data_IF_504496374917
#
_entry.id   IF_504496374917
#
_cell.length_a   1.000
_cell.length_b   1.000
_cell.length_c   1.000
_cell.angle_alpha   90.00
_cell.angle_beta   90.00
_cell.angle_gamma   90.00
#
_symmetry.space_group_name_H-M   'P 1'
#
loop_
_entity.id
_entity.type
_entity.pdbx_description
1 polymer ?
#
# COMPACT_ATOMS: atom_id res chain seq x y z
N UNK A 1 -15.39 10.09 13.29
CA UNK A 1 -14.97 10.56 11.95
C UNK A 1 -15.81 9.97 10.73
N UNK A 2 -15.72 10.52 9.43
CA UNK A 2 -16.63 10.73 8.73
C UNK A 2 -17.40 9.84 8.23
N UNK A 3 -18.95 10.22 8.22
CA UNK A 3 -19.87 9.50 7.72
C UNK A 3 -19.44 8.57 6.16
N UNK A 4 -19.10 7.30 6.14
CA UNK A 4 -19.16 6.36 4.95
C UNK A 4 -19.96 6.12 4.17
N UNK A 5 -21.08 7.00 3.96
CA UNK A 5 -22.01 6.91 3.39
C UNK A 5 -22.53 8.09 2.83
N UNK A 6 -21.80 9.46 2.31
CA UNK A 6 -22.05 10.37 1.37
C UNK A 6 -21.48 9.99 0.17
N UNK A 7 -21.68 9.46 -0.76
CA UNK A 7 -21.37 9.79 -1.93
C UNK A 7 -22.11 11.16 -2.73
N UNK A 8 -21.33 11.87 -3.31
CA UNK A 8 -22.21 12.85 -5.01
C UNK A 8 -23.49 12.71 -5.01
N UNK A 9 -23.80 13.89 -4.71
CA UNK A 9 -25.29 13.49 -5.38
C UNK A 9 -25.48 13.07 -6.89
N UNK A 10 -26.65 12.68 -7.74
CA UNK A 10 -26.08 12.59 -8.81
C UNK A 10 -26.13 14.03 -9.56
N UNK A 11 -26.95 14.68 -9.35
CA UNK A 11 -27.24 16.12 -10.06
C UNK A 11 -25.46 16.94 -10.01
N UNK A 12 -24.84 16.40 -9.17
CA UNK A 12 -23.79 17.32 -9.05
C UNK A 12 -22.46 16.32 -10.08
N UNK A 13 -22.69 14.77 -9.96
CA UNK A 13 -21.60 13.78 -10.89
C UNK A 13 -21.90 14.71 -12.14
N UNK A 14 -23.62 14.91 -12.56
CA UNK A 14 -23.51 15.24 -14.06
C UNK A 14 -22.84 16.34 -14.42
N UNK A 15 -22.53 17.09 -13.42
CA UNK A 15 -21.82 18.48 -13.75
C UNK A 15 -20.40 18.48 -14.66
N UNK A 16 -19.61 17.21 -14.23
CA UNK A 16 -18.42 17.26 -14.36
C UNK A 16 -18.13 15.96 -15.58
N UNK A 17 -16.89 15.41 -16.40
CA UNK A 17 -15.98 14.67 -16.75
C UNK A 17 -15.39 14.09 -15.96
N UNK A 18 -15.50 12.82 -15.76
CA UNK A 18 -14.70 11.54 -14.55
C UNK A 18 -14.23 11.35 -15.41
N UNK A 19 -12.87 10.48 -14.61
CA UNK A 19 -11.65 9.74 -15.08
C UNK A 19 -11.53 8.84 -13.62
N UNK A 20 -11.88 7.44 -13.63
CA UNK A 20 -11.50 6.75 -13.02
C UNK A 20 -10.08 6.34 -12.75
N UNK A 21 -9.50 6.62 -11.82
CA UNK A 21 -8.35 6.13 -10.89
C UNK A 21 -8.63 4.38 -10.42
N UNK A 22 -7.19 3.89 -10.64
CA UNK A 22 -6.57 2.55 -10.00
C UNK A 22 -5.42 2.64 -9.50
N UNK A 23 -5.19 1.71 -8.76
CA UNK A 23 -3.66 1.32 -8.65
C UNK A 23 -3.04 0.71 -10.11
N UNK A 24 -1.67 1.56 -10.29
CA UNK A 24 -1.25 1.16 -11.74
C UNK A 24 -0.85 -0.61 -11.82
N UNK A 25 -0.46 -0.26 -12.90
CA UNK A 25 -0.27 -1.90 -13.11
C UNK A 25 1.22 -2.31 -12.42
N UNK A 26 1.28 -3.94 -12.38
CA UNK A 26 2.65 -4.05 -11.37
C UNK A 26 3.81 -3.29 -12.06
N UNK A 27 4.26 -3.40 -13.11
CA UNK A 27 5.38 -2.72 -13.97
C UNK A 27 5.62 -1.06 -13.87
N UNK A 28 4.14 -0.09 -13.98
CA UNK A 28 4.65 1.24 -13.45
C UNK A 28 4.20 1.54 -11.74
N UNK A 29 3.79 0.55 -11.35
CA UNK A 29 4.27 0.87 -10.00
C UNK A 29 5.24 1.17 -9.66
N UNK A 30 6.00 -0.52 -9.98
CA UNK A 30 7.61 -0.55 -9.77
C UNK A 30 8.48 0.71 -10.14
N UNK A 31 8.04 1.23 -11.19
CA UNK A 31 8.83 2.28 -12.07
C UNK A 31 8.44 3.51 -11.10
N UNK A 32 7.34 3.95 -10.41
CA UNK A 32 7.44 4.88 -9.72
C UNK A 32 8.19 4.33 -8.06
N UNK A 33 8.05 3.32 -7.40
CA UNK A 33 8.91 3.34 -6.71
C UNK A 33 10.39 3.27 -6.54
N UNK A 34 11.30 2.74 -8.15
CA UNK A 34 12.32 2.76 -7.88
C UNK A 34 12.62 4.35 -8.81
N UNK A 35 12.06 5.22 -9.20
CA UNK A 35 11.85 6.79 -8.88
C UNK A 35 11.78 7.81 -7.82
N UNK A 36 10.67 7.51 -7.18
CA UNK A 36 10.14 8.41 -6.15
C UNK A 36 10.66 7.68 -4.86
N UNK A 37 10.70 6.48 -4.68
CA UNK A 37 10.93 6.18 -3.77
C UNK A 37 12.96 5.75 -3.49
N UNK A 38 13.85 5.57 -4.33
CA UNK A 38 14.78 5.29 -4.88
C UNK A 38 15.08 3.56 -4.40
N UNK A 39 13.81 3.16 -4.59
CA UNK A 39 14.05 1.87 -4.84
C UNK A 39 14.98 0.95 -6.04
N UNK A 40 15.67 -0.29 -5.29
CA UNK A 40 16.61 -0.88 -5.96
C UNK A 40 15.33 -1.59 -6.83
N UNK A 41 15.35 -2.51 -8.01
CA UNK A 41 14.45 -3.43 -8.72
C UNK A 41 13.69 -4.16 -7.92
N UNK A 42 14.77 -4.99 -7.01
CA UNK A 42 14.10 -6.16 -6.06
C UNK A 42 13.58 -5.30 -5.05
N UNK A 43 13.79 -4.60 -4.66
CA UNK A 43 12.97 -3.85 -3.42
C UNK A 43 11.77 -3.31 -4.02
N UNK A 44 11.60 -2.47 -5.13
CA UNK A 44 10.54 -2.63 -5.92
C UNK A 44 9.44 -3.06 -6.33
N UNK A 45 10.28 -4.36 -6.68
CA UNK A 45 9.13 -5.82 -7.08
C UNK A 45 8.87 -6.40 -6.01
N UNK A 46 9.33 -6.41 -4.37
CA UNK A 46 8.71 -7.17 -3.56
C UNK A 46 8.05 -6.02 -2.45
N UNK A 47 8.35 -4.67 -2.92
CA UNK A 47 6.84 -4.01 -2.04
C UNK A 47 5.72 -3.93 -2.85
N UNK A 48 5.78 -3.96 -4.49
CA UNK A 48 4.67 -4.52 -4.87
C UNK A 48 4.17 -5.66 -4.75
N UNK A 49 4.51 -6.61 -4.94
CA UNK A 49 4.26 -7.67 -5.01
C UNK A 49 3.43 -7.87 -3.46
N UNK A 50 3.91 -7.42 -1.99
CA UNK A 50 2.89 -6.98 -0.75
C UNK A 50 2.29 -6.13 -0.91
N UNK A 51 2.10 -5.14 -1.84
CA UNK A 51 0.96 -4.38 -1.73
C UNK A 51 0.07 -5.20 -2.84
N UNK A 52 -0.10 -6.15 -3.87
CA UNK A 52 -0.65 -6.90 -4.58
C UNK A 52 -1.53 -7.93 -3.34
N UNK A 53 -0.56 -8.37 -2.33
CA UNK A 53 -1.58 -9.44 -1.42
C UNK A 53 -2.16 -8.91 -0.34
N UNK A 54 -1.84 -7.53 -0.04
CA UNK A 54 -2.56 -6.54 1.04
C UNK A 54 -4.12 -6.28 -0.01
N UNK A 55 -4.04 -5.77 -1.20
CA UNK A 55 -5.22 -5.44 -1.74
C UNK A 55 -5.72 -6.70 -1.91
N UNK A 56 -5.92 -7.66 -2.18
CA UNK A 56 -6.73 -8.90 -2.57
C UNK A 56 -7.31 -9.10 -0.90
N UNK A 57 -6.95 -8.51 -0.07
CA UNK A 57 -7.24 -8.41 1.46
C UNK A 57 -8.33 -7.85 1.75
N UNK A 58 -8.34 -6.71 1.32
CA UNK A 58 -9.70 -5.54 1.04
C UNK A 58 -11.49 -6.13 1.17
N UNK A 59 -11.36 -7.55 0.26
CA UNK A 59 -12.79 -8.04 0.07
C UNK A 59 -13.36 -8.86 1.53
N UNK A 60 -12.47 -8.44 2.45
CA UNK A 60 -12.04 -8.96 3.85
C UNK A 60 -11.40 -8.42 5.33
N UNK A 61 -12.50 -7.33 5.40
CA UNK A 61 -12.42 -6.57 6.45
C UNK A 61 -11.06 -5.44 6.81
N UNK A 62 -10.91 -4.84 5.72
CA UNK A 62 -9.50 -3.73 5.74
C UNK A 62 -10.50 -2.41 5.09
N UNK A 63 -10.43 -1.37 6.00
CA UNK A 63 -11.12 -0.50 5.89
C UNK A 63 -10.22 0.74 4.51
N UNK A 64 -9.41 0.29 4.50
CA UNK A 64 -8.44 0.80 3.57
C UNK A 64 -7.10 -0.04 3.06
N UNK A 65 -6.77 -0.11 1.95
CA UNK A 65 -5.75 -0.58 1.00
C UNK A 65 -4.21 -0.43 0.80
N UNK A 66 -3.23 -1.17 1.01
CA UNK A 66 -1.85 -0.57 0.84
C UNK A 66 -2.20 0.25 -0.74
N UNK A 67 -1.76 1.53 -0.29
CA UNK A 67 -1.65 3.00 -1.46
C UNK A 67 -0.17 2.76 -1.72
N UNK A 68 -0.24 3.64 -3.26
CA UNK A 68 0.99 3.20 -4.02
C UNK A 68 2.20 4.53 -3.21
N UNK A 69 1.61 4.97 -2.43
CA UNK A 69 1.89 6.33 -1.29
C UNK A 69 2.92 5.58 0.05
N UNK A 70 1.77 4.41 0.59
CA UNK A 70 2.56 3.96 1.77
C UNK A 70 3.68 3.02 1.17
N UNK A 71 3.61 2.61 -0.09
CA UNK A 71 4.99 1.83 -0.88
C UNK A 71 6.07 2.80 -0.74
N UNK A 72 6.13 4.17 -1.55
CA UNK A 72 6.66 5.37 -1.78
C UNK A 72 7.45 5.15 -0.41
N UNK A 73 6.92 5.36 0.59
CA UNK A 73 7.10 5.85 1.80
C UNK A 73 8.31 4.78 2.83
N UNK A 74 7.57 3.19 2.19
CA UNK A 74 8.21 2.02 2.68
C UNK A 74 9.87 1.99 1.79
N UNK A 75 9.52 2.45 0.32
CA UNK A 75 11.19 2.39 -0.36
C UNK A 75 11.93 3.55 0.23
N UNK A 76 11.57 4.54 0.10
CA UNK A 76 12.13 5.63 1.33
C UNK A 76 13.28 5.39 2.33
N UNK A 77 12.11 4.47 2.94
CA UNK A 77 13.34 4.30 4.52
C UNK A 77 14.32 2.54 4.65
N UNK A 78 13.76 1.93 3.50
CA UNK A 78 14.78 1.22 3.07
C UNK A 78 16.28 2.12 2.55
N UNK A 79 15.76 2.77 1.38
CA UNK A 79 16.78 3.97 0.97
C UNK A 79 17.97 4.61 2.13
N UNK A 80 16.93 4.96 3.06
CA UNK A 80 17.73 5.53 4.15
C UNK A 80 18.50 4.55 5.32
N UNK A 81 18.44 3.26 4.70
CA UNK A 81 19.39 1.99 5.81
C UNK A 81 18.14 1.23 6.60
N UNK A 82 16.96 1.36 6.21
CA UNK A 82 16.25 0.21 7.28
C UNK A 82 16.24 -0.89 6.81
N UNK A 83 16.20 -1.97 7.39
CA UNK A 83 15.56 -3.28 6.96
C UNK A 83 14.30 -3.14 6.16
N UNK A 84 13.92 -3.94 4.70
CA UNK A 84 12.91 -3.60 4.17
C UNK A 84 11.47 -4.25 5.47
N UNK A 85 11.58 -5.47 6.03
CA UNK A 85 10.67 -5.66 7.17
C UNK A 85 10.13 -4.66 7.90
N UNK A 86 10.79 -3.46 8.76
CA UNK A 86 10.64 -2.74 9.35
C UNK A 86 10.08 -1.71 9.10
N UNK A 87 10.52 -1.67 7.13
CA UNK A 87 10.05 -0.30 6.69
C UNK A 87 8.47 -0.61 6.51
N UNK A 88 8.43 -1.75 5.91
CA UNK A 88 6.92 -2.20 5.72
C UNK A 88 6.36 -1.97 6.72
N UNK A 89 6.26 -2.31 7.97
CA UNK A 89 6.01 -2.14 9.23
C UNK A 89 5.41 -0.99 9.28
N UNK A 90 6.41 -0.35 9.36
CA UNK A 90 6.19 1.49 9.97
C UNK A 90 5.29 2.15 8.94
N UNK A 91 5.70 1.82 7.17
CA UNK A 91 5.03 2.45 6.52
C UNK A 91 3.67 2.13 6.08
N UNK A 92 3.61 0.68 6.21
CA UNK A 92 2.25 0.15 5.65
C UNK A 92 1.20 -0.45 6.74
N UNK A 93 2.07 -1.46 7.51
CA UNK A 93 1.20 -2.22 8.69
C UNK A 93 0.58 -1.25 9.48
N UNK A 94 1.57 -0.22 10.12
CA UNK A 94 0.73 0.67 11.05
C UNK A 94 0.27 1.51 10.57
N UNK A 95 0.12 1.99 9.59
CA UNK A 95 -0.83 2.85 8.54
C UNK A 95 -2.44 2.36 8.44
N UNK A 96 -2.58 0.96 8.18
CA UNK A 96 -3.73 0.54 7.34
C UNK A 96 -4.34 0.09 8.51
N UNK A 97 -4.10 -0.03 10.16
CA UNK A 97 -5.17 -0.41 11.81
C UNK A 97 -4.11 0.13 12.64
N UNK A 98 -5.02 -0.01 13.60
CA UNK A 98 -4.53 0.04 14.82
C UNK A 98 -5.13 -1.01 15.92
N UNK A 99 -6.15 -1.97 14.86
CA UNK A 99 -6.63 -3.15 15.89
C UNK A 99 -5.54 -3.90 15.57
N UNK A 100 -5.19 -4.74 17.11
CA UNK A 100 -3.97 -5.68 17.04
C UNK A 100 -4.55 -6.99 16.82
N UNK A 101 -5.59 -7.48 16.27
CA UNK A 101 -5.48 -8.83 15.41
C UNK A 101 -5.16 -8.60 13.78
N UNK A 102 -5.60 -7.28 13.28
CA UNK A 102 -5.41 -7.04 11.76
C UNK A 102 -4.08 -6.71 11.68
N UNK A 103 -3.21 -6.09 12.90
CA UNK A 103 -2.15 -5.87 12.59
C UNK A 103 -1.20 -7.00 12.33
N UNK A 104 -1.78 -7.97 13.19
CA UNK A 104 -0.81 -9.27 13.55
C UNK A 104 -1.00 -9.84 12.18
N UNK A 105 -2.20 -10.09 11.48
CA UNK A 105 -2.44 -10.69 10.46
C UNK A 105 -1.49 -10.08 9.28
N UNK A 106 -1.62 -8.42 8.81
CA UNK A 106 -0.96 -7.88 8.24
C UNK A 106 0.70 -8.13 8.41
N UNK A 107 1.46 -7.94 9.64
CA UNK A 107 2.54 -8.45 9.67
C UNK A 107 3.04 -9.88 9.39
N UNK A 108 1.90 -11.04 9.09
CA UNK A 108 1.74 -12.21 8.95
C UNK A 108 2.26 -12.60 7.00
N UNK A 109 1.45 -11.37 6.54
CA UNK A 109 1.74 -11.38 5.09
C UNK A 109 3.02 -10.64 4.45
N UNK A 110 3.48 -9.83 5.67
CA UNK A 110 4.71 -9.19 5.45
C UNK A 110 5.71 -10.15 5.32
N UNK A 111 5.83 -10.63 6.42
CA UNK A 111 6.69 -11.66 6.38
C UNK A 111 6.53 -13.29 5.11
N UNK A 112 5.49 -13.54 5.00
CA UNK A 112 5.32 -14.14 3.86
C UNK A 112 5.47 -13.51 2.51
N UNK A 113 5.66 -12.59 2.05
CA UNK A 113 5.89 -11.99 0.92
C UNK A 113 7.27 -11.65 1.05
N UNK A 114 7.71 -10.77 2.34
CA UNK A 114 8.96 -9.97 2.18
C UNK A 114 10.36 -10.91 2.63
N UNK A 115 9.77 -12.25 3.20
CA UNK A 115 10.75 -12.80 3.78
C UNK A 115 11.46 -12.10 5.35
N UNK A 116 12.02 -12.97 5.67
CA UNK A 116 12.94 -12.48 7.23
C UNK A 116 14.38 -12.41 6.38
N UNK A 117 14.37 -10.97 6.18
CA UNK A 117 15.88 -10.46 5.35
C UNK A 117 17.14 -10.48 6.41
N UNK A 118 17.98 -11.51 6.16
CA UNK A 118 19.00 -11.35 6.33
C UNK A 118 19.99 -10.31 6.05
#
# INVERSE_FOLDING_TARGET
>A
YQNLLKGLKPSTRQRFTALTLDYPEPAVERAILEREGRATPEIAARLVQLAQALRRLTDHDLEETASTRLLVMAARLVASGLPLRDACRAAVVDALSDDHDTLRALDEVVRAVVGDGD
#
